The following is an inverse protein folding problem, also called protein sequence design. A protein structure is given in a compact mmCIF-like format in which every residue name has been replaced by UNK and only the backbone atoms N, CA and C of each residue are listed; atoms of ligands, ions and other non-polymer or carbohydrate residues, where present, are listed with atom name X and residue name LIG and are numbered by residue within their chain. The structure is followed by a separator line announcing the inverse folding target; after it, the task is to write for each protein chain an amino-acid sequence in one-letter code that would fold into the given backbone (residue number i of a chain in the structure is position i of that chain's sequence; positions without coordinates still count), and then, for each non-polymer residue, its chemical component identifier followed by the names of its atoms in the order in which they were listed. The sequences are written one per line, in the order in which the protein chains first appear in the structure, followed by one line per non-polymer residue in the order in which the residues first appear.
data_IF_483510422213
#
_entry.id   IF_483510422213
#
_cell.length_a   1.000
_cell.length_b   1.000
_cell.length_c   1.000
_cell.angle_alpha   90.00
_cell.angle_beta   90.00
_cell.angle_gamma   90.00
#
_symmetry.space_group_name_H-M   'P 1'
#
loop_
_entity.id
_entity.type
_entity.pdbx_description
1 polymer ?
#
# COMPACT_ATOMS: atom_id res chain seq x y z
N UNK A 1 -6.34 5.32 10.52
CA UNK A 1 -6.91 5.06 9.23
C UNK A 1 -6.30 5.20 7.81
N UNK A 2 -5.92 4.92 6.59
CA UNK A 2 -5.80 5.70 5.70
C UNK A 2 -5.94 5.38 4.25
N UNK A 3 -6.07 6.79 3.33
CA UNK A 3 -6.91 6.73 2.17
C UNK A 3 -6.48 5.79 1.27
N UNK A 4 -7.29 5.94 -0.52
CA UNK A 4 -6.68 5.66 -1.45
C UNK A 4 -5.17 5.61 -1.78
N UNK A 5 -4.59 5.19 -2.33
CA UNK A 5 -3.34 5.21 -2.55
C UNK A 5 -2.37 5.84 -2.04
N UNK A 6 -2.56 6.15 -0.47
CA UNK A 6 -1.63 6.20 0.04
C UNK A 6 -0.67 5.25 0.35
N UNK A 7 0.74 5.31 0.64
CA UNK A 7 2.08 5.11 0.79
C UNK A 7 2.61 5.14 2.49
N UNK A 8 2.64 3.68 2.88
CA UNK A 8 2.51 3.72 4.48
C UNK A 8 4.21 2.81 4.54
N UNK A 9 4.93 3.60 5.49
CA UNK A 9 5.75 2.35 6.48
C UNK A 9 4.52 1.36 7.48
N UNK A 10 5.31 0.08 7.71
CA UNK A 10 4.53 -0.66 8.66
C UNK A 10 5.74 -1.01 9.50
N UNK A 11 5.60 -0.59 10.97
CA UNK A 11 6.71 -0.83 11.91
C UNK A 11 6.78 -2.37 12.04
N UNK A 12 5.71 -2.90 12.48
CA UNK A 12 5.97 -4.34 13.08
C UNK A 12 6.20 -5.48 12.11
N UNK A 13 5.79 -5.38 10.66
CA UNK A 13 6.18 -5.80 9.67
C UNK A 13 7.38 -5.31 8.77
N UNK A 14 8.52 -4.56 9.35
CA UNK A 14 9.55 -4.09 8.42
C UNK A 14 9.30 -4.09 7.06
N UNK A 15 8.06 -3.29 6.60
CA UNK A 15 7.57 -3.42 5.22
C UNK A 15 7.25 -2.01 4.34
N UNK A 16 7.01 -2.03 3.45
CA UNK A 16 6.09 -0.62 3.12
C UNK A 16 4.86 -0.85 2.44
N UNK A 17 3.79 -0.42 2.78
CA UNK A 17 2.54 -0.36 2.05
C UNK A 17 2.13 0.28 1.23
N UNK A 18 1.01 -0.66 0.44
CA UNK A 18 0.60 0.43 -0.97
C UNK A 18 -0.92 0.02 -0.93
N UNK A 19 -1.79 1.54 -0.77
CA UNK A 19 -2.98 0.97 -0.08
C UNK A 19 -3.78 1.15 -1.57
N UNK A 20 -4.59 0.54 -2.28
CA UNK A 20 -4.93 0.76 -3.48
C UNK A 20 -6.88 0.26 -3.57
N UNK A 21 -7.26 0.05 -2.80
CA UNK A 21 -8.72 -1.00 -1.97
C UNK A 21 -8.80 -1.09 -0.51
N UNK A 22 -9.82 -1.42 -0.68
CA UNK A 22 -10.09 -1.83 0.78
C UNK A 22 -9.34 -2.98 1.65
N UNK A 23 -9.54 -3.04 2.69
CA UNK A 23 -8.63 -4.30 3.56
C UNK A 23 -9.55 -4.81 4.15
N UNK A 24 -9.36 -6.28 4.31
CA UNK A 24 -10.31 -7.15 4.87
C UNK A 24 -11.02 -7.38 6.13
N UNK A 25 -9.90 -6.51 6.76
CA UNK A 25 -10.34 -5.97 8.05
C UNK A 25 -11.45 -4.74 8.61
N UNK A 26 -11.35 -3.57 7.16
CA UNK A 26 -12.06 -2.58 7.30
C UNK A 26 -13.87 -2.59 7.18
N UNK A 27 -14.32 -1.87 7.90
CA UNK A 27 -15.50 -1.62 7.23
C UNK A 27 -15.62 -1.16 5.91
N UNK A 28 -17.57 -1.12 5.24
CA UNK A 28 -17.50 -0.54 4.03
C UNK A 28 -17.13 0.79 4.20
N UNK A 29 -16.13 0.90 3.35
CA UNK A 29 -15.24 2.32 2.42
C UNK A 29 -14.22 2.65 3.79
N UNK A 30 -13.75 1.98 4.49
CA UNK A 30 -12.58 1.70 5.41
C UNK A 30 -11.54 1.39 4.32
N UNK A 31 -10.23 1.79 4.26
CA UNK A 31 -8.85 0.91 4.37
C UNK A 31 -8.44 0.96 5.79
N UNK A 32 -7.92 -0.27 6.53
CA UNK A 32 -7.83 -0.32 7.48
C UNK A 32 -6.39 -0.96 7.42
N UNK A 33 -5.38 -0.50 7.93
CA UNK A 33 -4.26 -1.21 8.14
C UNK A 33 -4.42 -2.69 9.47
N UNK A 34 -3.62 -3.38 9.41
CA UNK A 34 -3.56 -4.19 10.38
C UNK A 34 -3.62 -3.91 11.76
N UNK A 35 -2.25 -3.12 11.86
CA UNK A 35 -2.05 -2.46 12.85
C UNK A 35 -1.69 -0.78 12.72
N UNK A 36 -0.89 -0.18 13.69
CA UNK A 36 -0.25 1.31 13.19
C UNK A 36 -0.02 1.19 12.17
N UNK A 37 0.52 2.38 11.59
CA UNK A 37 1.41 2.73 9.80
C UNK A 37 2.00 3.51 9.97
N UNK A 38 2.85 4.06 9.79
CA UNK A 38 2.90 5.27 9.24
C UNK A 38 3.34 6.31 7.90
N UNK A 39 2.09 7.12 7.50
CA UNK A 39 1.79 7.40 6.18
C UNK A 39 3.30 8.06 5.91
N UNK A 40 4.00 7.52 4.79
CA UNK A 40 4.82 8.56 4.41
C UNK A 40 5.29 9.17 2.72
N UNK A 41 4.03 8.86 1.99
CA UNK A 41 4.12 9.62 0.85
C UNK A 41 2.06 9.25 0.39
N UNK A 42 2.79 9.18 -1.44
CA UNK A 42 1.03 9.27 -1.89
C UNK A 42 1.65 8.37 -3.19
N UNK A 43 1.32 7.26 -3.95
CA UNK A 43 1.09 7.25 -5.29
C UNK A 43 0.96 7.68 -6.12
N UNK A 44 1.48 8.76 -6.81
CA UNK A 44 1.47 9.86 -7.84
C UNK A 44 0.74 9.32 -9.32
N UNK A 45 1.23 8.03 -9.69
CA UNK A 45 0.46 7.73 -10.92
C UNK A 45 -0.01 6.18 -10.95
N UNK A 46 -1.11 6.00 -10.51
CA UNK A 46 -1.93 4.98 -10.15
C UNK A 46 -2.13 4.04 -11.18
N UNK A 47 -1.78 2.78 -11.79
CA UNK A 47 -2.33 2.05 -12.59
C UNK A 47 -2.92 0.88 -11.89
N UNK A 48 -3.91 0.35 -11.45
CA UNK A 48 -4.51 -0.58 -11.08
C UNK A 48 -4.76 -1.80 -11.93
N UNK A 49 -3.96 -1.69 -13.43
CA UNK A 49 -3.87 -3.45 -14.26
C UNK A 49 -2.74 -3.33 -13.76
N UNK A 50 -1.81 -3.56 -12.93
CA UNK A 50 -0.57 -3.47 -12.65
C UNK A 50 -0.54 -4.81 -11.48
N UNK A 51 -1.90 -4.79 -10.64
CA UNK A 51 -2.48 -5.52 -9.44
C UNK A 51 -2.77 -6.95 -10.21
N UNK A 52 -3.41 -7.19 -11.27
CA UNK A 52 -3.34 -8.11 -12.05
C UNK A 52 -2.10 -8.95 -12.28
N UNK A 53 -1.12 -8.59 -12.43
CA UNK A 53 0.52 -8.88 -12.83
C UNK A 53 1.26 -9.28 -11.59
N UNK A 54 1.14 -8.77 -10.79
CA UNK A 54 1.81 -8.86 -9.10
C UNK A 54 0.95 -9.97 -8.18
N UNK A 55 1.89 -11.04 -8.62
CA UNK A 55 1.38 -12.25 -7.28
C UNK A 55 2.38 -12.23 -6.21
N UNK A 56 1.64 -12.83 -5.15
CA UNK A 56 3.14 -13.20 -4.11
C UNK A 56 4.04 -13.80 -4.39
N UNK A 57 5.12 -12.96 -3.28
CA UNK A 57 6.77 -13.05 -3.91
C UNK A 57 7.28 -12.71 -5.02
N UNK A 58 6.63 -12.17 -6.18
CA UNK A 58 7.22 -10.56 -6.79
C UNK A 58 8.31 -9.85 -6.47
N UNK A 59 9.29 -10.05 -6.77
CA UNK A 59 10.31 -9.54 -6.59
C UNK A 59 10.26 -8.16 -7.34
N UNK A 60 10.74 -7.17 -6.17
CA UNK A 60 10.04 -5.78 -6.74
C UNK A 60 11.39 -4.96 -6.22
N UNK A 61 11.92 -3.49 -6.65
CA UNK A 61 13.10 -2.84 -6.56
C UNK A 61 12.71 -1.28 -6.71
N UNK A 62 13.12 -0.94 -5.54
CA UNK A 62 12.79 0.92 -5.03
C UNK A 62 14.13 1.55 -6.10
N UNK A 63 13.59 2.38 -6.81
CA UNK A 63 14.69 3.60 -7.75
C UNK A 63 14.08 5.29 -7.52
N UNK A 64 15.19 5.71 -7.22
CA UNK A 64 15.13 7.03 -6.59
C UNK A 64 14.69 7.72 -8.10
N UNK A 65 13.80 8.24 -8.17
CA UNK A 65 13.51 9.33 -9.41
C UNK A 65 14.62 10.83 -8.91
N UNK A 66 15.68 10.73 -9.95
CA UNK A 66 15.98 12.21 -10.24
C UNK A 66 15.24 13.25 -10.83
#
# INVERSE_FOLDING_TARGET
MVSINDVAYWPSGRAICLFFGPTPIGKKGEIKPYSPVNVVGKITNPDKTILSKINDGTKISFRKIS
#
